data_IF_320280098540
#
_entry.id   IF_320280098540
#
_cell.length_a   1.000
_cell.length_b   1.000
_cell.length_c   1.000
_cell.angle_alpha   90.00
_cell.angle_beta   90.00
_cell.angle_gamma   90.00
#
_symmetry.space_group_name_H-M   'P 1'
#
loop_
_entity.id
_entity.type
_entity.pdbx_description
1 polymer ?
#
# COMPACT_ATOMS: atom_id res chain seq x y z
N UNK A 1 12.64 8.25 17.58
CA UNK A 1 13.63 7.78 17.77
C UNK A 1 14.14 8.98 18.56
N UNK A 2 13.46 8.49 20.14
CA UNK A 2 14.21 9.28 21.14
C UNK A 2 15.44 8.71 21.49
N UNK A 3 15.88 7.03 21.67
CA UNK A 3 16.15 6.24 22.10
C UNK A 3 18.11 6.95 21.48
N UNK A 4 18.50 7.32 20.34
CA UNK A 4 19.62 8.36 20.00
C UNK A 4 20.02 9.48 20.74
N UNK A 5 18.71 10.24 21.32
CA UNK A 5 19.38 10.95 22.41
C UNK A 5 18.82 10.69 23.53
N UNK A 6 17.83 10.22 24.21
CA UNK A 6 17.92 9.36 25.64
C UNK A 6 18.52 8.51 26.31
N UNK A 7 18.82 7.51 25.27
CA UNK A 7 19.62 6.03 25.68
C UNK A 7 20.25 5.58 24.69
N UNK A 8 21.40 5.91 24.29
CA UNK A 8 22.06 5.77 23.09
C UNK A 8 22.55 4.20 23.16
N UNK A 9 22.95 3.35 24.41
CA UNK A 9 23.61 2.56 24.95
C UNK A 9 22.88 1.51 24.68
N UNK A 10 21.17 1.30 24.29
CA UNK A 10 20.29 0.42 23.95
C UNK A 10 20.18 0.38 22.56
N UNK A 11 20.24 0.92 21.90
CA UNK A 11 20.10 1.82 20.22
C UNK A 11 20.43 0.36 19.52
N UNK A 12 21.04 -0.52 19.79
CA UNK A 12 21.56 -2.13 19.30
C UNK A 12 20.42 -2.99 19.59
N UNK A 13 19.61 -2.76 20.84
CA UNK A 13 18.37 -3.67 21.01
C UNK A 13 17.18 -2.82 20.25
N UNK A 14 16.95 -1.71 20.06
CA UNK A 14 15.88 -1.32 19.83
C UNK A 14 15.60 -0.97 18.13
N UNK A 15 16.84 -1.51 17.63
CA UNK A 15 16.96 -1.15 16.14
C UNK A 15 16.85 -2.29 15.28
N UNK A 16 16.56 -1.82 14.09
CA UNK A 16 16.57 -3.37 13.16
C UNK A 16 17.59 -3.57 12.69
N UNK A 17 18.62 -2.43 12.59
CA UNK A 17 19.59 -2.11 11.84
C UNK A 17 19.40 -1.55 10.28
N UNK A 18 20.41 -1.77 9.43
CA UNK A 18 20.67 -1.37 8.70
C UNK A 18 21.18 -2.44 7.42
N UNK A 19 20.28 -2.98 6.49
CA UNK A 19 21.09 -3.84 5.06
C UNK A 19 21.48 -2.75 4.13
N UNK A 20 22.40 -3.58 3.53
CA UNK A 20 23.35 -2.92 2.72
C UNK A 20 23.45 -3.60 1.45
N UNK A 21 23.61 -3.82 -0.05
CA UNK A 21 23.84 -4.33 -0.91
C UNK A 21 25.23 -3.52 -1.40
N UNK A 22 26.28 -4.95 -2.01
CA UNK A 22 27.65 -4.40 -2.48
C UNK A 22 27.79 -5.16 -3.19
N UNK A 23 28.60 -4.84 -4.83
CA UNK A 23 29.00 -5.23 -5.77
C UNK A 23 30.42 -6.28 -5.26
N UNK A 24 31.15 -6.24 -3.73
CA UNK A 24 31.71 -6.81 -3.82
C UNK A 24 32.29 -6.19 -2.12
N UNK A 25 32.88 -7.48 -1.50
CA UNK A 25 33.18 -7.22 0.10
C UNK A 25 34.38 -7.93 -0.17
N UNK A 26 35.59 -6.67 0.21
CA UNK A 26 36.66 -7.06 1.09
C UNK A 26 37.46 -6.87 2.33
N UNK A 27 37.77 -8.07 2.64
CA UNK A 27 38.06 -7.81 4.09
C UNK A 27 39.92 -8.04 3.84
N UNK A 28 39.93 -6.93 5.00
CA UNK A 28 41.76 -6.56 4.82
C UNK A 28 42.77 -7.13 6.08
N UNK A 29 43.24 -8.00 5.64
CA UNK A 29 44.31 -8.76 6.82
C UNK A 29 44.65 -7.49 8.06
N UNK A 30 44.15 -7.01 8.22
CA UNK A 30 44.07 -5.61 9.90
C UNK A 30 43.36 -6.56 10.48
N UNK A 31 44.08 -6.89 11.89
CA UNK A 31 43.83 -7.56 12.63
C UNK A 31 42.82 -9.25 12.21
N UNK A 32 43.64 -9.66 11.30
CA UNK A 32 42.56 -11.34 11.22
C UNK A 32 42.57 -12.09 12.06
N UNK A 33 42.97 -11.92 13.74
CA UNK A 33 42.55 -12.72 14.50
C UNK A 33 41.94 -12.27 15.59
N UNK A 34 41.37 -11.25 15.28
CA UNK A 34 40.45 -10.21 16.36
C UNK A 34 38.99 -10.54 15.74
N UNK A 35 38.07 -10.97 15.72
CA UNK A 35 36.69 -11.02 15.53
C UNK A 35 35.97 -9.47 15.92
N UNK A 36 36.65 -9.12 16.97
CA UNK A 36 35.94 -7.79 17.63
C UNK A 36 35.72 -6.30 16.90
N UNK A 37 36.75 -6.48 15.98
CA UNK A 37 36.87 -5.20 15.28
C UNK A 37 37.57 -5.76 13.25
N UNK A 38 36.59 -5.60 12.68
CA UNK A 38 37.26 -6.32 10.90
C UNK A 38 37.20 -4.87 10.51
N UNK A 39 38.09 -4.43 9.39
CA UNK A 39 37.87 -3.64 7.94
C UNK A 39 37.70 -3.96 7.25
N UNK A 40 36.63 -3.63 6.44
CA UNK A 40 36.12 -4.05 5.22
C UNK A 40 35.92 -2.73 4.08
N UNK A 41 36.30 -3.76 3.16
CA UNK A 41 35.56 -2.50 2.01
C UNK A 41 34.99 -2.94 1.20
N UNK A 42 34.02 -1.71 1.21
CA UNK A 42 32.89 -2.21 -0.12
C UNK A 42 32.37 -1.37 -1.15
N UNK A 43 31.97 -2.41 -2.42
CA UNK A 43 32.00 -1.67 -3.59
C UNK A 43 30.43 -1.35 -4.00
N UNK A 44 30.35 -0.39 -4.58
CA UNK A 44 28.99 -0.06 -5.16
C UNK A 44 27.71 -0.26 -3.67
N UNK A 45 28.12 0.40 -2.87
CA UNK A 45 26.97 0.30 -1.97
C UNK A 45 25.57 0.80 -1.97
N UNK A 46 24.41 0.27 -1.36
CA UNK A 46 23.86 0.58 -1.69
C UNK A 46 22.50 -0.03 -0.65
N UNK A 47 21.46 1.62 0.11
CA UNK A 47 21.06 1.16 1.08
C UNK A 47 19.37 -0.04 0.83
N UNK A 48 19.25 -0.61 1.26
CA UNK A 48 18.21 -1.83 0.93
C UNK A 48 16.99 -1.80 1.71
N UNK A 49 17.22 -1.52 3.34
CA UNK A 49 16.54 -1.49 4.18
C UNK A 49 17.62 -0.36 5.33
N UNK A 50 16.81 -0.01 6.25
CA UNK A 50 17.23 1.07 7.68
C UNK A 50 16.88 2.58 6.73
N UNK A 51 16.27 2.84 5.75
CA UNK A 51 16.38 4.50 5.38
C UNK A 51 16.36 5.54 6.89
N UNK A 52 15.44 5.03 7.74
CA UNK A 52 14.75 5.93 8.49
C UNK A 52 15.79 5.95 9.37
N UNK A 53 16.72 5.12 10.12
CA UNK A 53 17.78 4.49 10.62
C UNK A 53 18.65 5.43 10.54
N UNK A 54 19.09 5.19 9.03
CA UNK A 54 20.12 5.77 8.52
C UNK A 54 20.03 7.68 8.94
N UNK A 55 18.64 8.11 7.86
CA UNK A 55 18.04 9.41 8.90
C UNK A 55 18.23 10.48 9.72
N UNK A 56 17.88 9.25 10.60
CA UNK A 56 17.83 9.77 12.50
C UNK A 56 19.40 9.60 12.92
N UNK A 57 20.11 8.93 12.64
CA UNK A 57 21.18 8.65 12.90
C UNK A 57 21.84 10.25 12.09
N UNK A 58 22.08 10.31 11.11
CA UNK A 58 22.23 11.79 10.62
C UNK A 58 21.76 12.60 11.38
N UNK A 59 20.58 12.97 11.66
CA UNK A 59 19.71 13.89 12.39
C UNK A 59 20.80 14.11 13.94
N UNK A 60 20.60 13.33 14.11
CA UNK A 60 21.39 13.20 15.80
C UNK A 60 23.12 13.12 15.79
N UNK A 61 23.35 12.80 14.50
CA UNK A 61 24.94 13.28 14.23
C UNK A 61 25.06 14.96 14.44
N UNK A 62 24.51 15.43 13.87
CA UNK A 62 24.44 16.84 13.62
C UNK A 62 24.26 17.78 14.59
N UNK A 63 23.46 17.08 15.67
CA UNK A 63 23.19 17.72 16.97
C UNK A 63 24.43 17.26 17.66
N UNK A 64 24.52 15.94 18.39
CA UNK A 64 25.22 15.32 19.35
C UNK A 64 26.05 14.36 18.76
N UNK A 65 27.29 14.67 17.81
CA UNK A 65 28.12 13.37 17.69
C UNK A 65 28.73 12.40 18.65
N UNK A 66 29.46 12.86 19.70
CA UNK A 66 29.96 12.79 20.43
C UNK A 66 28.53 11.76 21.39
N UNK A 67 27.37 11.23 21.29
CA UNK A 67 26.39 10.65 22.32
C UNK A 67 26.12 9.56 21.30
N UNK A 68 25.97 10.01 19.75
CA UNK A 68 25.84 8.97 18.83
C UNK A 68 26.95 8.26 18.48
N UNK A 69 28.21 8.10 18.76
CA UNK A 69 29.34 7.65 18.74
C UNK A 69 29.31 6.61 19.66
N UNK A 70 28.35 6.91 21.01
CA UNK A 70 28.45 5.20 21.81
C UNK A 70 26.94 4.36 21.37
N UNK A 71 26.40 4.60 20.79
CA UNK A 71 25.19 3.31 20.00
C UNK A 71 25.95 2.58 19.10
N UNK A 72 25.51 1.18 19.55
CA UNK A 72 25.53 0.26 18.21
C UNK A 72 24.65 -0.35 17.27
N UNK A 73 25.04 -0.29 16.32
CA UNK A 73 23.67 -0.33 15.16
C UNK A 73 24.49 -2.08 14.16
N UNK A 74 23.48 -2.90 14.28
CA UNK A 74 23.55 -4.05 13.71
C UNK A 74 23.41 -3.45 12.39
N UNK A 75 24.64 -3.79 11.16
CA UNK A 75 24.50 -3.95 9.56
C UNK A 75 24.57 -5.13 9.24
N UNK A 76 24.19 -5.66 8.52
CA UNK A 76 23.86 -6.62 7.49
C UNK A 76 24.13 -6.22 6.30
N UNK A 77 25.52 -6.97 5.61
CA UNK A 77 25.78 -6.79 4.36
C UNK A 77 25.72 -7.83 3.45
N UNK A 78 25.28 -7.54 2.09
CA UNK A 78 24.73 -8.98 1.65
C UNK A 78 26.37 -8.14 -0.16
N UNK A 79 27.03 -8.98 0.14
CA UNK A 79 27.79 -9.66 -1.23
C UNK A 79 27.14 -10.13 -2.63
N UNK A 80 27.19 -9.11 -3.55
CA UNK A 80 26.64 -9.69 -4.69
C UNK A 80 27.78 -10.35 -5.53
N UNK A 81 28.85 -10.75 -5.35
CA UNK A 81 30.13 -10.71 -6.57
C UNK A 81 29.44 -12.09 -7.23
N UNK A 82 28.86 -13.39 -6.45
CA UNK A 82 28.73 -14.38 -6.79
C UNK A 82 26.83 -14.63 -7.44
N UNK A 83 26.19 -13.30 -7.34
CA UNK A 83 24.88 -13.72 -7.41
C UNK A 83 23.93 -13.53 -9.14
N UNK A 84 23.20 -14.07 -9.32
CA UNK A 84 22.90 -13.06 -10.90
C UNK A 84 22.70 -12.20 -11.07
N UNK A 85 22.83 -11.23 -12.03
CA UNK A 85 22.35 -10.07 -11.92
C UNK A 85 20.85 -9.48 -11.69
N UNK A 86 20.18 -10.42 -11.34
CA UNK A 86 18.75 -9.49 -10.96
C UNK A 86 18.17 -9.77 -9.73
N UNK A 87 19.42 -10.28 -8.78
CA UNK A 87 19.88 -10.34 -7.54
C UNK A 87 19.31 -9.17 -6.51
N UNK A 88 20.08 -8.18 -7.10
CA UNK A 88 20.00 -6.65 -6.44
C UNK A 88 18.27 -6.42 -6.62
N UNK A 89 17.76 -6.52 -7.28
CA UNK A 89 16.07 -6.21 -7.65
C UNK A 89 15.35 -6.98 -6.75
N UNK A 90 15.49 -8.66 -6.97
CA UNK A 90 14.81 -9.37 -5.99
C UNK A 90 14.92 -9.01 -4.78
N UNK A 91 16.06 -8.87 -4.03
CA UNK A 91 16.37 -8.58 -2.56
C UNK A 91 15.89 -7.11 -2.29
N UNK A 92 15.84 -6.35 -2.82
CA UNK A 92 15.90 -5.25 -2.90
C UNK A 92 13.33 -4.97 -2.73
N UNK A 93 12.94 -6.01 -3.77
CA UNK A 93 11.53 -6.20 -3.87
C UNK A 93 11.20 -6.91 -2.82
N UNK A 94 12.07 -8.27 -2.59
CA UNK A 94 11.34 -9.27 -0.78
C UNK A 94 11.73 -8.01 0.11
N UNK A 95 12.45 -7.60 0.43
CA UNK A 95 12.70 -6.87 1.35
C UNK A 95 11.73 -5.72 1.55
N UNK A 96 11.48 -4.64 0.40
CA UNK A 96 10.36 -3.83 0.39
C UNK A 96 8.62 -4.76 0.60
N UNK A 97 8.37 -5.76 0.17
CA UNK A 97 7.33 -6.64 0.27
C UNK A 97 7.48 -7.01 1.56
N UNK A 98 8.22 -7.37 2.24
CA UNK A 98 8.47 -7.48 3.97
C UNK A 98 8.24 -6.37 4.66
N UNK A 99 8.70 -5.35 4.20
CA UNK A 99 8.37 -4.10 5.49
C UNK A 99 7.06 -3.99 5.39
N UNK A 100 6.37 -4.38 3.95
CA UNK A 100 5.11 -3.83 3.70
C UNK A 100 3.93 -4.24 4.83
N UNK A 101 4.58 -5.23 5.87
CA UNK A 101 4.24 -5.72 7.27
C UNK A 101 3.86 -4.43 8.22
N UNK A 102 4.44 -3.61 7.86
CA UNK A 102 4.91 -2.35 9.21
C UNK A 102 3.10 -1.73 9.19
N UNK A 103 2.67 -1.47 8.10
CA UNK A 103 1.00 -0.73 8.23
C UNK A 103 0.22 -1.36 8.46
N UNK A 104 -0.08 -2.32 8.42
CA UNK A 104 -0.88 -3.79 8.57
C UNK A 104 -0.76 -4.18 9.75
N UNK A 105 0.62 -4.52 10.23
CA UNK A 105 0.74 -4.68 12.12
C UNK A 105 0.19 -3.39 13.02
N UNK A 106 0.72 -2.29 12.05
CA UNK A 106 -0.31 -1.10 13.11
C UNK A 106 -1.62 -1.12 12.89
N UNK A 107 -2.26 -1.42 11.82
CA UNK A 107 -3.94 -1.28 11.67
C UNK A 107 -4.28 -2.34 12.45
N UNK A 108 -3.63 -3.56 12.46
CA UNK A 108 -4.16 -5.06 13.09
C UNK A 108 -4.28 -4.64 14.96
N UNK A 109 -3.69 -3.56 15.35
CA UNK A 109 -3.71 -3.28 16.61
C UNK A 109 -5.18 -2.39 17.10
N UNK A 110 -5.87 -1.74 15.94
CA UNK A 110 -7.14 -0.71 16.22
C UNK A 110 -8.06 -2.04 16.50
N UNK A 111 -8.89 -1.46 17.78
CA UNK A 111 -10.28 -2.06 18.05
C UNK A 111 -11.19 -1.84 17.12
N UNK A 112 -11.79 -0.94 15.83
CA UNK A 112 -12.47 -1.06 14.55
C UNK A 112 -12.42 -2.11 13.88
N UNK A 113 -10.84 -3.02 13.58
CA UNK A 113 -10.81 -3.88 13.52
C UNK A 113 -11.63 -5.07 13.45
N UNK A 114 -11.49 -5.27 14.50
CA UNK A 114 -12.17 -6.67 15.78
C UNK A 114 -13.39 -6.46 15.82
N UNK A 115 -13.54 -5.18 15.86
CA UNK A 115 -15.34 -4.74 15.71
C UNK A 115 -15.74 -5.33 14.57
N UNK A 116 -15.20 -4.33 13.48
CA UNK A 116 -15.91 -4.79 11.96
C UNK A 116 -15.96 -6.01 11.43
N UNK A 117 -15.02 -6.93 11.92
CA UNK A 117 -15.00 -8.77 11.94
C UNK A 117 -16.20 -9.11 12.69
N UNK A 118 -16.38 -8.94 13.94
CA UNK A 118 -17.42 -9.82 14.95
C UNK A 118 -19.08 -9.48 14.26
N UNK A 119 -19.10 -8.20 13.55
CA UNK A 119 -20.14 -8.00 13.63
C UNK A 119 -20.45 -8.21 11.62
N UNK A 120 -19.48 -8.55 10.86
CA UNK A 120 -19.69 -9.65 9.90
C UNK A 120 -19.94 -10.53 10.04
N UNK A 121 -19.37 -11.34 10.86
CA UNK A 121 -19.47 -12.95 11.18
C UNK A 121 -21.01 -12.93 11.82
N UNK A 122 -21.42 -11.63 12.76
CA UNK A 122 -22.94 -12.33 12.99
C UNK A 122 -23.46 -12.12 12.16
N UNK A 123 -23.56 -10.73 10.99
CA UNK A 123 -24.35 -10.60 9.83
C UNK A 123 -24.52 -12.12 8.84
N UNK A 124 -23.55 -12.29 8.85
CA UNK A 124 -22.29 -13.30 7.91
C UNK A 124 -21.89 -13.95 8.21
N UNK A 125 -22.09 -15.74 9.22
CA UNK A 125 -21.23 -16.58 9.24
C UNK A 125 -20.23 -17.27 8.72
N UNK A 126 -20.90 -16.83 7.15
CA UNK A 126 -19.90 -17.61 5.92
C UNK A 126 -18.78 -17.13 5.71
N UNK A 127 -18.57 -15.64 6.46
CA UNK A 127 -17.73 -14.88 5.48
C UNK A 127 -16.92 -14.25 6.99
N UNK A 128 -15.28 -14.35 6.73
CA UNK A 128 -14.34 -14.17 7.49
C UNK A 128 -13.49 -13.01 7.04
N UNK A 129 -13.40 -12.11 8.32
CA UNK A 129 -12.45 -11.11 7.68
C UNK A 129 -11.24 -11.26 8.48
N UNK A 130 -10.20 -11.22 7.56
CA UNK A 130 -8.82 -11.66 8.04
C UNK A 130 -7.62 -10.46 8.00
N UNK A 131 -7.74 -9.97 9.15
CA UNK A 131 -7.14 -7.90 9.47
C UNK A 131 -5.82 -8.50 10.56
N UNK A 132 -5.85 -9.89 10.73
CA UNK A 132 -4.13 -10.08 11.40
C UNK A 132 -3.51 -11.14 10.72
N UNK A 133 -2.24 -11.84 10.64
CA UNK A 133 -1.45 -12.48 10.41
C UNK A 133 -1.38 -13.63 11.32
N UNK A 134 -2.53 -14.34 11.59
CA UNK A 134 -2.85 -15.79 11.96
C UNK A 134 -2.40 -16.94 11.34
N UNK A 135 -1.68 -17.60 11.62
CA UNK A 135 -1.38 -19.10 11.16
C UNK A 135 -2.71 -19.85 10.93
N UNK A 136 -3.57 -19.77 11.48
CA UNK A 136 -4.68 -20.75 11.60
C UNK A 136 -6.09 -19.86 11.61
N UNK A 137 -7.18 -20.29 10.71
CA UNK A 137 -8.64 -19.67 10.91
C UNK A 137 -8.54 -18.98 9.25
N UNK A 138 -8.82 -19.99 8.31
CA UNK A 138 -9.04 -20.07 6.59
C UNK A 138 -10.55 -20.66 6.84
N UNK A 139 -11.75 -20.70 7.57
CA UNK A 139 -12.62 -21.49 8.28
C UNK A 139 -13.98 -20.93 7.47
N UNK A 140 -14.08 -20.29 7.15
CA UNK A 140 -14.75 -19.55 6.19
C UNK A 140 -14.99 -19.72 4.32
N UNK A 141 -16.01 -19.73 3.81
CA UNK A 141 -16.79 -20.07 2.87
C UNK A 141 -16.32 -19.04 1.71
N UNK A 142 -16.13 -17.85 2.24
CA UNK A 142 -15.23 -16.56 1.75
C UNK A 142 -14.65 -15.78 2.60
N UNK A 143 -13.61 -15.21 2.48
CA UNK A 143 -12.30 -14.27 3.00
C UNK A 143 -12.18 -13.01 2.61
N UNK A 144 -12.51 -12.16 3.11
CA UNK A 144 -11.68 -10.88 3.09
C UNK A 144 -10.85 -10.51 3.76
N UNK A 145 -9.69 -9.63 3.11
CA UNK A 145 -8.51 -9.01 3.50
C UNK A 145 -8.50 -8.13 4.26
N UNK A 146 -7.52 -7.47 5.15
CA UNK A 146 -7.71 -6.05 5.50
C UNK A 146 -6.98 -5.30 4.11
N UNK A 147 -6.21 -6.11 3.35
CA UNK A 147 -5.16 -5.65 2.20
C UNK A 147 -6.30 -5.38 0.85
N UNK A 148 -7.62 -5.98 0.55
CA UNK A 148 -8.68 -5.72 0.25
C UNK A 148 -9.68 -4.75 0.45
N UNK A 149 -9.82 -4.76 1.59
CA UNK A 149 -10.68 -3.77 2.09
C UNK A 149 -9.91 -2.49 2.22
N UNK A 150 -9.17 -2.06 2.77
CA UNK A 150 -8.08 -0.99 2.56
C UNK A 150 -8.23 0.08 0.94
N UNK A 151 -7.80 -0.60 -0.07
CA UNK A 151 -8.16 -0.31 -0.94
C UNK A 151 -9.33 0.47 -1.38
N UNK A 152 -10.49 -0.45 -1.23
CA UNK A 152 -12.04 -0.59 -1.99
C UNK A 152 -12.49 1.09 -1.06
N UNK A 153 -12.07 0.86 0.82
CA UNK A 153 -12.79 1.80 1.19
C UNK A 153 -11.87 3.42 1.35
N UNK A 154 -10.87 3.43 0.49
CA UNK A 154 -10.05 4.31 0.20
C UNK A 154 -10.46 4.80 -1.18
N UNK A 155 -10.83 3.87 -1.78
CA UNK A 155 -11.84 4.38 -3.44
C UNK A 155 -13.03 4.96 -3.20
N UNK A 156 -14.09 4.34 -1.85
CA UNK A 156 -15.39 4.45 -1.35
C UNK A 156 -15.21 6.09 -0.56
N UNK A 157 -14.35 6.57 -0.41
CA UNK A 157 -14.10 8.07 0.40
C UNK A 157 -14.41 8.95 -0.60
N UNK A 158 -14.72 10.24 -0.19
CA UNK A 158 -14.75 11.09 -1.25
C UNK A 158 -13.85 12.01 -1.94
N UNK A 159 -13.18 11.75 -1.07
CA UNK A 159 -11.38 12.27 -1.60
C UNK A 159 -11.03 11.43 -2.65
N UNK A 160 -10.64 12.02 -3.25
CA UNK A 160 -9.60 11.34 -4.51
C UNK A 160 -8.25 11.28 -4.79
N UNK A 161 -7.52 11.93 -3.77
CA UNK A 161 -6.53 11.77 -3.03
C UNK A 161 -6.46 10.42 -2.74
N UNK A 162 -7.29 9.47 -1.71
CA UNK A 162 -7.02 8.37 -1.00
C UNK A 162 -7.16 7.32 -2.32
N UNK A 163 -7.79 7.09 -3.47
CA UNK A 163 -8.02 6.52 -4.64
C UNK A 163 -6.73 6.70 -4.73
N UNK A 164 -5.78 7.59 -5.19
CA UNK A 164 -4.68 7.80 -6.17
C UNK A 164 -3.63 7.39 -4.74
N UNK A 165 -3.65 7.40 -3.54
CA UNK A 165 -2.57 6.61 -2.83
C UNK A 165 -2.41 5.37 -3.13
N UNK A 166 -3.79 4.57 -2.62
CA UNK A 166 -4.15 3.19 -2.53
C UNK A 166 -3.63 2.44 -4.64
N UNK A 167 -3.44 3.62 -5.09
CA UNK A 167 -2.69 3.17 -6.44
C UNK A 167 -1.32 3.04 -5.90
N UNK A 168 -0.58 3.66 -5.49
CA UNK A 168 0.98 4.10 -5.74
C UNK A 168 1.36 3.97 -4.43
N UNK A 169 0.87 4.28 -3.65
CA UNK A 169 1.11 4.16 -1.62
C UNK A 169 0.35 3.42 -0.81
N UNK A 170 0.05 2.44 -1.27
CA UNK A 170 -1.10 1.44 -0.32
C UNK A 170 -0.30 1.82 1.45
N UNK A 171 0.60 1.06 1.84
CA UNK A 171 1.16 1.18 2.98
C UNK A 171 0.64 2.63 3.73
N UNK A 172 0.78 3.91 3.40
CA UNK A 172 0.35 5.08 4.17
C UNK A 172 -1.08 4.95 4.28
N UNK A 173 -1.48 4.39 3.91
CA UNK A 173 -2.92 4.29 3.83
C UNK A 173 -3.35 3.66 5.75
N UNK A 174 -1.89 2.85 6.29
CA UNK A 174 -2.49 2.18 6.81
C UNK A 174 -1.07 2.41 8.30
N UNK A 175 -0.26 3.43 7.90
CA UNK A 175 1.24 3.86 8.82
C UNK A 175 0.64 4.52 10.24
N UNK A 176 -0.78 4.25 10.49
CA UNK A 176 -1.07 5.06 12.04
C UNK A 176 -2.52 4.49 12.36
N UNK A 177 -2.47 4.40 13.32
CA UNK A 177 -4.60 3.84 13.51
C UNK A 177 -4.88 5.41 13.92
N UNK A 178 -4.09 6.43 14.37
CA UNK A 178 -4.88 7.39 14.93
C UNK A 178 -5.03 8.51 14.53
N UNK A 179 -4.38 8.62 13.09
CA UNK A 179 -4.04 9.74 12.11
C UNK A 179 -5.16 9.53 10.82
N UNK A 180 -5.17 10.53 10.05
CA UNK A 180 -5.30 10.50 8.85
C UNK A 180 -4.52 10.09 8.21
N UNK A 181 -4.40 9.27 6.97
CA UNK A 181 -5.99 8.62 6.21
C UNK A 181 -6.53 7.83 6.90
N UNK A 182 -6.13 7.16 7.84
CA UNK A 182 -6.35 5.71 8.18
C UNK A 182 -8.03 5.86 8.81
N UNK A 183 -7.87 6.62 9.86
CA UNK A 183 -9.21 7.28 10.66
C UNK A 183 -10.37 7.96 9.50
N UNK A 184 -9.87 8.00 8.36
CA UNK A 184 -11.00 8.19 6.91
C UNK A 184 -11.39 6.86 6.63
N UNK A 185 -10.62 5.85 6.50
CA UNK A 185 -11.28 4.81 6.33
C UNK A 185 -11.94 3.43 7.36
N UNK A 186 -11.08 3.28 8.29
CA UNK A 186 -11.53 3.10 9.16
C UNK A 186 -11.82 3.71 10.70
N UNK A 187 -13.51 3.54 10.91
CA UNK A 187 -14.05 4.49 12.17
C UNK A 187 -15.11 4.26 12.48
N UNK A 188 -15.48 4.53 13.61
CA UNK A 188 -17.06 4.01 13.92
C UNK A 188 -18.24 3.99 13.33
N UNK A 189 -18.29 5.03 12.20
CA UNK A 189 -19.09 5.13 11.32
C UNK A 189 -19.28 4.20 10.00
N UNK A 190 -18.13 3.37 9.95
CA UNK A 190 -18.37 2.31 8.98
C UNK A 190 -19.09 0.51 9.56
N UNK A 191 -19.66 0.34 9.02
CA UNK A 191 -20.57 -0.47 9.30
C UNK A 191 -19.56 -1.79 8.13
N UNK A 192 -19.22 -3.05 9.01
CA UNK A 192 -18.71 -4.20 8.48
C UNK A 192 -19.78 -4.64 7.00
N UNK A 193 -20.60 -4.61 6.49
CA UNK A 193 -21.52 -4.46 5.05
C UNK A 193 -21.14 -3.94 4.72
N UNK A 194 -21.10 -2.32 4.56
CA UNK A 194 -20.33 -1.57 4.09
C UNK A 194 -19.23 -1.68 3.35
N UNK A 195 -18.20 -2.25 4.26
CA UNK A 195 -16.53 -2.45 4.22
C UNK A 195 -16.76 -3.71 3.38
N UNK A 196 -17.54 -4.79 3.46
CA UNK A 196 -17.44 -5.89 2.40
C UNK A 196 -18.16 -6.08 1.05
N UNK A 197 -19.04 -4.93 1.21
CA UNK A 197 -19.82 -4.25 -0.06
C UNK A 197 -18.90 -4.16 -0.98
N UNK A 198 -18.34 -2.90 -0.24
CA UNK A 198 -17.05 -2.08 -1.19
C UNK A 198 -16.09 -3.12 -2.05
N UNK A 199 -15.79 -4.26 -0.97
CA UNK A 199 -14.45 -5.14 -1.80
C UNK A 199 -14.86 -6.13 -2.92
N UNK A 200 -16.50 -6.07 -2.56
CA UNK A 200 -17.28 -6.92 -3.54
C UNK A 200 -16.71 -5.99 -5.16
N UNK A 201 -17.45 -4.99 -4.91
CA UNK A 201 -17.89 -4.30 -5.77
C UNK A 201 -15.95 -3.93 -6.35
N UNK A 202 -15.22 -3.46 -5.45
CA UNK A 202 -13.80 -3.34 -6.06
C UNK A 202 -13.43 -4.86 -6.66
N UNK A 203 -14.12 -5.93 -6.40
CA UNK A 203 -13.52 -7.00 -7.02
C UNK A 203 -14.24 -7.34 -8.47
N UNK A 204 -15.85 -6.92 -8.52
CA UNK A 204 -16.67 -7.64 -10.17
C UNK A 204 -15.80 -5.99 -10.91
N UNK A 205 -15.38 -4.67 -10.23
CA UNK A 205 -14.59 -3.65 -11.60
C UNK A 205 -13.71 -4.23 -11.76
N UNK A 206 -13.13 -4.80 -11.23
CA UNK A 206 -11.42 -5.53 -11.62
C UNK A 206 -11.99 -6.52 -12.64
N UNK A 207 -12.56 -7.54 -12.55
CA UNK A 207 -13.35 -8.36 -13.59
C UNK A 207 -13.37 -7.40 -14.86
N UNK A 208 -14.72 -7.00 -14.56
CA UNK A 208 -15.22 -6.04 -15.82
C UNK A 208 -14.22 -5.25 -16.57
N UNK A 209 -13.11 -4.52 -15.96
CA UNK A 209 -12.05 -3.76 -16.95
C UNK A 209 -11.24 -5.00 -17.63
N UNK A 210 -10.93 -5.93 -16.82
CA UNK A 210 -10.23 -7.62 -17.10
C UNK A 210 -11.07 -7.86 -18.11
N UNK A 211 -12.57 -8.02 -18.15
CA UNK A 211 -13.16 -8.70 -19.40
C UNK A 211 -13.11 -7.41 -20.58
N UNK A 212 -13.29 -5.79 -20.55
CA UNK A 212 -12.95 -4.76 -21.83
C UNK A 212 -11.79 -5.14 -22.01
N UNK A 213 -10.91 -5.56 -21.42
CA UNK A 213 -9.09 -5.52 -21.94
C UNK A 213 -9.22 -6.39 -22.97
N UNK A 214 -9.56 -7.70 -22.34
CA UNK A 214 -9.71 -8.88 -22.92
C UNK A 214 -10.91 -8.90 -24.94
N UNK A 215 -11.66 -8.27 -24.44
CA UNK A 215 -12.51 -8.31 -25.73
C UNK A 215 -12.29 -7.26 -26.71
N UNK A 216 -11.57 -6.40 -27.02
CA UNK A 216 -11.50 -5.05 -27.84
C UNK A 216 -11.14 -5.71 -29.17
N UNK A 217 -11.72 -5.78 -29.59
CA UNK A 217 -12.49 -4.11 -30.92
C UNK A 217 -13.16 -2.84 -30.79
N UNK A 218 -11.74 -2.02 -30.72
CA UNK A 218 -12.30 -0.58 -31.05
C UNK A 218 -12.21 0.28 -29.80
N UNK A 219 -11.52 1.03 -29.95
CA UNK A 219 -11.27 2.46 -29.26
C UNK A 219 -10.87 3.11 -27.84
N UNK A 220 -10.86 2.38 -27.11
CA UNK A 220 -10.43 2.56 -25.66
C UNK A 220 -9.00 1.95 -24.87
N UNK A 221 -8.33 2.86 -24.51
CA UNK A 221 -7.09 2.26 -24.48
C UNK A 221 -6.45 1.81 -23.12
N UNK A 222 -5.92 0.67 -23.33
CA UNK A 222 -5.58 -0.87 -22.04
C UNK A 222 -5.15 -0.14 -21.27
N UNK A 223 -4.05 1.24 -20.96
CA UNK A 223 -3.43 1.57 -20.31
C UNK A 223 -4.40 2.45 -19.02
N UNK A 224 -5.67 3.26 -19.91
CA UNK A 224 -6.53 3.84 -19.18
C UNK A 224 -6.65 2.83 -18.02
N UNK A 225 -7.41 1.56 -18.74
CA UNK A 225 -7.60 0.70 -17.84
C UNK A 225 -6.80 -0.12 -16.77
N UNK A 226 -5.90 -0.08 -16.88
CA UNK A 226 -4.63 -0.67 -15.94
C UNK A 226 -4.39 0.40 -15.23
N UNK A 227 -3.86 1.92 -15.30
CA UNK A 227 -3.09 2.77 -14.78
C UNK A 227 -4.71 3.45 -13.90
N UNK A 228 -5.62 3.48 -14.29
CA UNK A 228 -7.09 4.13 -13.49
C UNK A 228 -7.37 3.26 -12.91
N UNK A 229 -7.41 2.29 -12.75
CA UNK A 229 -8.63 0.97 -12.00
C UNK A 229 -8.45 1.44 -10.64
N UNK A 230 -8.12 2.01 -9.94
CA UNK A 230 -8.46 2.85 -8.40
C UNK A 230 -9.56 4.22 -8.59
N UNK A 231 -9.07 4.72 -9.43
CA UNK A 231 -9.58 5.84 -10.28
C UNK A 231 -11.02 5.73 -10.43
N UNK A 232 -11.27 4.67 -11.68
CA UNK A 232 -12.47 4.33 -12.21
C UNK A 232 -13.23 3.89 -10.82
N UNK A 233 -12.70 2.52 -10.27
CA UNK A 233 -13.22 2.44 -8.76
C UNK A 233 -13.93 3.34 -7.99
N UNK A 234 -13.31 4.45 -7.63
CA UNK A 234 -13.48 5.71 -7.18
C UNK A 234 -14.93 5.92 -7.73
N UNK A 235 -14.82 6.58 -9.18
CA UNK A 235 -15.80 7.46 -9.59
C UNK A 235 -17.42 6.36 -9.52
N UNK A 236 -17.00 5.26 -9.96
CA UNK A 236 -18.42 4.08 -9.55
C UNK A 236 -18.82 3.92 -8.11
N UNK A 237 -17.81 4.01 -6.95
CA UNK A 237 -18.13 4.16 -5.72
C UNK A 237 -19.00 5.54 -5.22
N UNK A 238 -18.50 6.03 -5.88
CA UNK A 238 -19.26 7.53 -5.53
C UNK A 238 -20.45 7.48 -6.14
N UNK A 239 -20.73 7.14 -7.22
CA UNK A 239 -21.95 7.04 -7.75
C UNK A 239 -22.71 6.40 -7.19
N UNK A 240 -22.62 5.44 -6.85
CA UNK A 240 -23.24 3.99 -6.10
C UNK A 240 -23.91 4.53 -5.14
N UNK A 241 -22.75 5.41 -3.90
CA UNK A 241 -23.02 5.93 -2.56
C UNK A 241 -24.18 6.82 -2.65
N UNK A 242 -24.35 7.34 -3.69
CA UNK A 242 -25.64 8.38 -3.95
C UNK A 242 -26.22 7.78 -4.03
N UNK A 243 -26.84 7.10 -4.30
CA UNK A 243 -28.12 5.90 -4.95
C UNK A 243 -28.07 5.01 -4.08
N UNK A 244 -27.02 4.36 -3.53
CA UNK A 244 -27.62 3.30 -2.12
C UNK A 244 -26.77 3.45 -1.11
N UNK A 245 -27.30 3.53 0.29
CA UNK A 245 -26.78 2.88 1.38
C UNK A 245 -25.92 1.56 1.36
N UNK A 246 -24.56 1.58 0.91
CA UNK A 246 -23.59 0.51 0.68
C UNK A 246 -23.98 -0.57 2.27
N UNK A 247 -24.27 -0.08 3.49
CA UNK A 247 -23.93 -0.60 4.51
C UNK A 247 -25.56 -1.16 4.57
N UNK A 248 -26.54 -1.15 4.43
CA UNK A 248 -27.64 -2.12 4.52
C UNK A 248 -27.86 -3.44 4.60
N UNK A 249 -27.31 -4.15 3.23
CA UNK A 249 -27.40 -5.24 3.26
C UNK A 249 -26.55 -5.46 2.47
N UNK A 250 -26.18 -6.75 2.33
CA UNK A 250 -25.09 -7.72 1.55
C UNK A 250 -25.64 -7.49 -0.07
N UNK A 251 -24.74 -6.95 -0.83
CA UNK A 251 -24.80 -7.43 -2.13
C UNK A 251 -24.33 -8.62 -2.76
N UNK A 252 -25.51 -8.90 -3.94
CA UNK A 252 -25.30 -10.33 -4.57
C UNK A 252 -24.61 -9.88 -5.36
N UNK A 253 -23.38 -10.73 -5.97
CA UNK A 253 -22.57 -10.83 -7.08
C UNK A 253 -23.59 -10.50 -8.10
N UNK A 254 -24.63 -10.97 -8.77
CA UNK A 254 -25.41 -10.26 -10.02
C UNK A 254 -25.96 -9.18 -9.67
N UNK A 255 -26.27 -8.52 -8.82
CA UNK A 255 -26.65 -7.02 -8.44
C UNK A 255 -25.69 -6.32 -9.20
N UNK A 256 -24.47 -6.50 -8.24
CA UNK A 256 -23.19 -5.77 -8.57
C UNK A 256 -22.97 -5.65 -9.76
N UNK A 257 -22.49 -6.55 -10.93
CA UNK A 257 -22.52 -6.82 -11.97
C UNK A 257 -24.01 -5.36 -12.90
N UNK A 258 -24.94 -5.68 -12.56
CA UNK A 258 -25.93 -5.21 -12.67
C UNK A 258 -25.62 -4.30 -13.06
N UNK A 259 -25.33 -3.41 -11.60
CA UNK A 259 -25.07 -1.96 -10.76
C UNK A 259 -23.42 -1.02 -11.60
N UNK A 260 -22.62 -1.87 -11.71
CA UNK A 260 -21.58 -1.65 -11.99
C UNK A 260 -21.25 -0.93 -13.49
N UNK A 261 -21.91 -2.22 -14.66
CA UNK A 261 -21.64 -2.46 -16.04
C UNK A 261 -21.65 -1.37 -16.70
N UNK A 262 -23.17 -0.66 -16.44
CA UNK A 262 -23.71 0.59 -16.89
C UNK A 262 -22.44 2.07 -16.49
N UNK A 263 -22.16 1.67 -15.74
CA UNK A 263 -21.28 3.00 -14.57
C UNK A 263 -19.85 2.83 -15.05
N UNK A 264 -19.03 1.46 -15.54
CA UNK A 264 -18.05 1.76 -15.64
C UNK A 264 -17.62 1.89 -16.94
N UNK A 265 -19.02 1.46 -18.15
CA UNK A 265 -18.82 2.04 -19.91
C UNK A 265 -18.81 3.83 -20.06
N UNK A 266 -19.46 4.32 -19.07
CA UNK A 266 -19.68 5.68 -18.69
C UNK A 266 -18.55 6.23 -18.44
N UNK A 267 -18.18 5.66 -16.98
CA UNK A 267 -16.90 6.63 -16.58
C UNK A 267 -15.34 6.06 -17.64
N UNK A 268 -15.71 4.81 -18.11
CA UNK A 268 -14.30 4.47 -19.02
C UNK A 268 -14.09 5.77 -20.26
N UNK A 269 -15.36 6.04 -20.98
CA UNK A 269 -15.72 6.91 -22.12
C UNK A 269 -15.28 8.12 -21.46
N UNK A 270 -15.87 9.09 -20.37
CA UNK A 270 -15.50 10.10 -20.12
C UNK A 270 -14.15 10.18 -19.11
N UNK A 271 -13.25 9.58 -18.64
CA UNK A 271 -11.97 9.61 -18.35
C UNK A 271 -10.79 9.49 -19.76
N UNK A 272 -10.87 8.50 -20.60
CA UNK A 272 -10.74 8.77 -21.62
C UNK A 272 -10.79 10.20 -22.11
N UNK A 273 -11.72 10.89 -22.90
CA UNK A 273 -12.02 12.11 -22.69
C UNK A 273 -11.20 13.02 -22.31
N UNK A 274 -11.50 13.10 -20.96
CA UNK A 274 -10.53 13.76 -19.54
C UNK A 274 -9.12 13.75 -19.87
N UNK A 275 -8.50 12.46 -20.02
CA UNK A 275 -7.65 12.18 -20.35
C UNK A 275 -6.55 12.76 -21.60
N UNK A 276 -6.98 12.55 -22.53
CA UNK A 276 -7.22 12.88 -24.07
C UNK A 276 -7.28 14.63 -24.35
N UNK A 277 -7.55 15.12 -23.31
CA UNK A 277 -8.34 16.55 -23.37
C UNK A 277 -7.36 17.31 -22.25
N UNK A 278 -6.73 17.17 -21.20
CA UNK A 278 -6.27 17.33 -19.95
C UNK A 278 -4.75 17.37 -20.15
N UNK A 279 -4.19 16.30 -20.54
CA UNK A 279 -3.27 15.71 -20.34
C UNK A 279 -2.67 14.98 -21.83
N UNK A 280 -2.76 15.17 -22.93
CA UNK A 280 -2.43 14.54 -24.17
C UNK A 280 -1.23 14.17 -23.93
N UNK A 281 -0.57 14.69 -23.73
CA UNK A 281 1.38 14.08 -23.84
C UNK A 281 1.40 13.02 -22.73
N UNK A 282 0.85 13.33 -21.75
CA UNK A 282 1.22 12.20 -20.25
C UNK A 282 1.14 11.07 -20.68
N UNK A 283 1.83 10.03 -19.85
CA UNK A 283 1.78 8.99 -19.82
C UNK A 283 0.33 8.26 -18.87
N UNK A 284 -0.21 7.36 -19.18
CA UNK A 284 -1.47 7.55 -17.77
C UNK A 284 -1.11 6.74 -16.99
N UNK A 285 0.20 6.05 -16.35
CA UNK A 285 0.65 5.65 -15.05
C UNK A 285 1.07 6.86 -14.26
N UNK A 286 1.47 8.04 -14.80
CA UNK A 286 1.82 9.40 -14.55
C UNK A 286 1.20 10.09 -14.34
N UNK A 287 -0.48 9.93 -14.25
CA UNK A 287 -1.78 10.65 -14.59
C UNK A 287 -2.35 9.99 -13.22
N UNK A 288 -2.68 9.13 -13.20
CA UNK A 288 -3.28 7.96 -12.27
C UNK A 288 -2.04 8.07 -10.59
N UNK A 289 -1.39 7.84 -10.73
CA UNK A 289 -0.38 8.15 -9.39
C UNK A 289 -0.41 9.64 -8.69
N UNK A 290 -0.94 10.43 -9.55
CA UNK A 290 -0.67 11.95 -9.37
C UNK A 290 -1.64 12.64 -8.56
N UNK A 291 -2.16 13.06 -7.35
CA UNK A 291 -3.41 13.47 -6.71
C UNK A 291 -4.04 14.76 -7.48
N UNK A 292 -2.97 15.77 -7.73
CA UNK A 292 -3.61 16.80 -8.41
C UNK A 292 -4.20 16.16 -10.14
N UNK A 293 -3.56 15.78 -10.64
CA UNK A 293 -4.20 15.01 -12.17
C UNK A 293 -5.16 14.12 -11.59
N UNK A 294 -5.72 13.62 -10.88
CA UNK A 294 -7.13 12.91 -10.66
C UNK A 294 -7.92 13.72 -10.35
N UNK A 295 -7.78 14.73 -9.88
CA UNK A 295 -8.36 15.73 -8.96
C UNK A 295 -9.62 16.59 -10.06
N UNK A 296 -8.06 17.24 -11.28
CA UNK A 296 -8.94 17.83 -12.61
C UNK A 296 -9.37 16.96 -13.18
N UNK A 297 -9.15 15.34 -13.40
CA UNK A 297 -9.68 14.34 -14.21
C UNK A 297 -11.37 13.89 -13.71
N UNK A 298 -11.43 13.89 -11.93
CA UNK A 298 -12.71 13.67 -11.94
C UNK A 298 -13.65 15.39 -11.71
N UNK A 299 -13.00 16.52 -11.90
CA UNK A 299 -14.11 17.40 -12.21
C UNK A 299 -14.16 17.52 -13.48
N UNK A 300 -13.47 17.79 -14.31
CA UNK A 300 -13.86 16.91 -15.62
C UNK A 300 -15.18 15.95 -15.84
N UNK A 301 -14.85 15.29 -15.35
CA UNK A 301 -15.99 13.97 -15.65
C UNK A 301 -17.10 14.30 -14.78
N UNK A 302 -17.16 14.99 -14.50
CA UNK A 302 -18.15 15.66 -13.08
C UNK A 302 -19.25 16.75 -13.62
N UNK A 303 -18.94 17.40 -14.28
CA UNK A 303 -18.83 18.71 -14.84
C UNK A 303 -20.10 18.76 -15.70
N UNK A 304 -20.82 17.36 -16.30
CA UNK A 304 -21.52 17.00 -17.28
C UNK A 304 -23.12 15.79 -16.73
#
# INVERSE_FOLDING_TARGET
METLSSDPGNFFYYNNGIKLLCSRVDKTLANAGNHEVGHFELHNLSVVNGAQTTGAIARSYEKDPEKVGRAKVLLEIIDLSDMPDDAASRITRHSNMQNRVDGKDFASLDPQQERLRKELLMETPRINYVYRTSSTENDGERVITLDQATPALACLNSDVALSTMAKSKLGALTASISKPPYTRLFNESLSAIAMYNAVQIMTGVEHSLNNVRKGLGSNVSPLILIHGNRFLLHLVLQELKATKELGDEILQEQEIDEMISPLLKKYIAKTQDAVSNLFPASYPANIFKNQQKCQKIKDFVLKE
#
